data_IF_936198071389
#
_entry.id   IF_936198071389
#
_cell.length_a   1.000
_cell.length_b   1.000
_cell.length_c   1.000
_cell.angle_alpha   90.00
_cell.angle_beta   90.00
_cell.angle_gamma   90.00
#
_symmetry.space_group_name_H-M   'P 1'
#
loop_
_entity.id
_entity.type
_entity.pdbx_description
1 polymer ?
#
# COMPACT_ATOMS: atom_id res chain seq x y z
N UNK A 1 -5.40 -20.64 12.61
CA UNK A 1 -6.64 -20.79 11.50
C UNK A 1 -7.12 -19.66 11.32
N UNK A 2 -7.70 -18.41 12.28
CA UNK A 2 -8.32 -17.46 12.52
C UNK A 2 -7.71 -15.72 11.32
N UNK A 3 -6.12 -15.87 11.04
CA UNK A 3 -5.60 -15.23 10.48
C UNK A 3 -5.52 -15.44 9.07
N UNK A 4 -4.99 -16.98 8.21
CA UNK A 4 -5.24 -17.20 7.68
C UNK A 4 -6.30 -17.11 6.51
N UNK A 5 -7.46 -17.50 7.31
CA UNK A 5 -8.84 -17.17 6.86
C UNK A 5 -8.89 -15.53 6.42
N UNK A 6 -8.44 -15.17 7.43
CA UNK A 6 -8.98 -13.48 7.31
C UNK A 6 -8.27 -12.89 5.88
N UNK A 7 -7.15 -13.49 5.72
CA UNK A 7 -5.98 -12.67 4.65
C UNK A 7 -6.39 -13.40 3.12
N UNK A 8 -7.64 -14.61 3.38
CA UNK A 8 -8.39 -14.91 2.10
C UNK A 8 -9.42 -14.33 1.94
N UNK A 9 -10.15 -13.73 2.56
CA UNK A 9 -10.86 -13.49 2.36
C UNK A 9 -10.50 -11.54 2.01
N UNK A 10 -9.44 -11.22 2.79
CA UNK A 10 -8.64 -9.57 1.85
C UNK A 10 -8.24 -10.05 0.58
N UNK A 11 -7.53 -11.47 0.51
CA UNK A 11 -6.82 -11.47 -1.57
C UNK A 11 -8.37 -11.48 -2.15
N UNK A 12 -9.26 -12.09 -1.88
CA UNK A 12 -10.78 -11.98 -2.24
C UNK A 12 -10.88 -11.16 -2.91
N UNK A 13 -11.46 -9.97 -1.74
CA UNK A 13 -11.52 -8.92 -1.61
C UNK A 13 -11.14 -7.86 -2.61
N UNK A 14 -9.94 -8.13 -2.93
CA UNK A 14 -8.68 -7.28 -3.26
C UNK A 14 -8.68 -7.62 -5.09
N UNK A 15 -9.22 -8.74 -5.09
CA UNK A 15 -9.06 -9.31 -6.74
C UNK A 15 -7.74 -9.89 -6.93
N UNK A 16 -7.28 -10.49 -5.85
CA UNK A 16 -5.85 -11.52 -6.00
C UNK A 16 -4.78 -10.73 -6.36
N UNK A 17 -4.68 -9.53 -7.45
CA UNK A 17 -3.51 -8.89 -7.84
C UNK A 17 -3.46 -7.50 -8.38
N UNK A 18 -2.31 -6.12 -8.26
CA UNK A 18 -2.28 -4.51 -8.36
C UNK A 18 -2.59 -5.32 -9.42
N UNK A 19 -2.27 -5.75 -10.88
CA UNK A 19 -2.71 -5.52 -12.10
C UNK A 19 -3.96 -5.58 -12.43
N UNK A 20 -4.85 -6.58 -12.03
CA UNK A 20 -6.18 -6.61 -11.85
C UNK A 20 -6.67 -5.69 -11.51
N UNK A 21 -6.17 -5.06 -10.01
CA UNK A 21 -7.09 -3.84 -9.59
C UNK A 21 -7.09 -2.79 -9.82
N UNK A 22 -5.61 -2.25 -10.71
CA UNK A 22 -5.66 -1.13 -11.53
C UNK A 22 -6.49 -1.06 -12.96
N UNK A 23 -6.40 -2.51 -13.38
CA UNK A 23 -7.52 -2.66 -15.14
C UNK A 23 -8.83 -2.21 -14.52
N UNK A 24 -9.31 -2.90 -13.30
CA UNK A 24 -10.51 -2.52 -12.62
C UNK A 24 -11.12 -1.23 -12.40
N UNK A 25 -10.22 -0.59 -11.96
CA UNK A 25 -10.53 0.81 -11.19
C UNK A 25 -9.36 1.85 -11.60
N UNK A 26 -9.15 1.66 -12.71
CA UNK A 26 -8.58 2.63 -14.54
C UNK A 26 -9.04 4.36 -13.69
N UNK A 27 -10.65 4.26 -13.79
CA UNK A 27 -11.05 5.71 -13.23
C UNK A 27 -10.27 6.59 -12.31
N UNK A 28 -9.83 5.59 -10.81
CA UNK A 28 -9.22 6.15 -10.06
C UNK A 28 -8.07 6.38 -10.29
N UNK A 29 -7.11 6.31 -11.35
CA UNK A 29 -5.86 6.44 -11.18
C UNK A 29 -5.33 7.21 -12.71
N UNK A 30 -4.75 7.70 -12.88
CA UNK A 30 -3.90 9.22 -13.52
C UNK A 30 -2.37 9.04 -14.09
N UNK A 31 -1.87 7.95 -15.09
CA UNK A 31 -0.64 8.15 -15.47
C UNK A 31 0.03 9.17 -15.34
N UNK A 32 0.85 9.72 -14.73
CA UNK A 32 1.92 11.18 -14.51
C UNK A 32 3.30 10.43 -14.82
N UNK A 33 3.73 11.87 -15.43
CA UNK A 33 5.42 11.92 -15.78
C UNK A 33 5.80 13.45 -14.62
N UNK A 34 6.36 12.81 -13.92
CA UNK A 34 6.65 14.00 -12.88
C UNK A 34 8.07 14.68 -12.81
N UNK A 35 9.11 13.35 -13.42
CA UNK A 35 10.73 13.81 -13.05
C UNK A 35 10.64 13.14 -11.88
N UNK A 36 10.03 12.46 -11.07
CA UNK A 36 10.06 11.91 -9.44
C UNK A 36 11.61 10.99 -10.04
N UNK A 37 12.18 10.80 -8.30
CA UNK A 37 13.55 10.62 -8.34
C UNK A 37 13.18 9.85 -7.39
N UNK A 38 13.20 7.99 -7.24
CA UNK A 38 13.19 7.00 -6.36
C UNK A 38 13.99 7.00 -4.76
N UNK A 39 13.37 6.84 -4.10
CA UNK A 39 14.29 6.67 -3.10
C UNK A 39 15.76 5.74 -2.78
N UNK A 40 15.44 5.06 -3.98
CA UNK A 40 16.35 3.66 -4.08
C UNK A 40 17.22 4.35 -5.27
N UNK A 41 17.10 5.14 -5.77
CA UNK A 41 17.38 5.59 -6.94
C UNK A 41 17.10 4.75 -8.43
N UNK A 42 16.09 4.00 -8.41
CA UNK A 42 15.21 3.51 -9.25
C UNK A 42 14.73 4.56 -10.44
N UNK A 43 14.94 4.13 -12.17
CA UNK A 43 15.01 4.73 -13.03
C UNK A 43 13.69 3.88 -13.91
N UNK A 44 13.27 2.53 -13.67
CA UNK A 44 12.35 2.63 -13.81
C UNK A 44 10.73 1.80 -12.94
N UNK A 45 9.78 2.85 -13.22
CA UNK A 45 8.67 3.13 -12.11
C UNK A 45 7.40 3.27 -13.16
N UNK A 46 6.13 3.14 -12.31
CA UNK A 46 4.88 4.02 -13.27
C UNK A 46 4.59 4.82 -11.98
N UNK A 47 4.64 6.22 -12.66
CA UNK A 47 3.63 7.05 -11.53
C UNK A 47 2.06 7.27 -11.78
N UNK A 48 1.63 7.21 -10.83
CA UNK A 48 0.25 7.21 -10.36
C UNK A 48 -0.50 8.27 -9.54
N UNK A 49 -1.53 9.23 -9.89
CA UNK A 49 -2.25 10.10 -9.25
C UNK A 49 -3.91 9.46 -8.86
N UNK A 50 -3.75 8.73 -7.23
CA UNK A 50 -4.86 8.49 -6.81
C UNK A 50 -6.06 9.25 -7.21
N UNK A 51 -7.37 9.24 -7.83
CA UNK A 51 -8.40 10.36 -7.26
C UNK A 51 -9.40 9.59 -6.82
N UNK A 52 -9.26 8.66 -6.00
CA UNK A 52 -10.29 7.69 -5.19
C UNK A 52 -10.33 8.32 -3.66
N UNK A 53 -9.66 9.57 -3.33
CA UNK A 53 -9.73 10.20 -1.74
C UNK A 53 -10.95 10.91 -1.59
N UNK A 54 -12.05 11.12 -2.17
CA UNK A 54 -13.57 11.49 -2.15
C UNK A 54 -14.60 10.42 -1.64
N UNK A 55 -14.43 9.35 -1.88
CA UNK A 55 -14.57 7.77 -1.84
C UNK A 55 -14.40 7.04 -0.06
N UNK A 56 -13.36 8.22 1.02
CA UNK A 56 -12.80 7.70 2.03
C UNK A 56 -13.35 8.54 3.24
N UNK A 57 -13.57 8.11 4.69
CA UNK A 57 -14.02 8.64 5.63
C UNK A 57 -12.86 9.02 6.41
N UNK A 58 -12.63 9.86 7.78
CA UNK A 58 -12.14 9.56 8.56
C UNK A 58 -11.71 8.52 9.31
N UNK A 59 -11.00 7.68 9.48
CA UNK A 59 -10.22 6.70 10.02
C UNK A 59 -10.07 7.29 11.50
N UNK A 60 -10.24 8.45 12.15
CA UNK A 60 -10.45 8.34 13.46
C UNK A 60 -12.20 8.56 13.85
N UNK A 61 -12.80 9.34 13.24
CA UNK A 61 -14.12 9.51 13.44
C UNK A 61 -15.16 9.29 12.68
N UNK A 62 -14.69 8.61 11.48
CA UNK A 62 -15.76 8.41 10.69
C UNK A 62 -15.86 10.06 9.66
N UNK A 63 -15.87 10.84 10.52
CA UNK A 63 -16.59 11.99 9.73
C UNK A 63 -15.94 12.68 8.58
N UNK A 64 -16.68 13.20 7.84
CA UNK A 64 -16.03 13.65 6.39
C UNK A 64 -14.98 14.52 6.28
N UNK A 65 -14.13 13.90 5.02
CA UNK A 65 -12.78 14.59 4.80
C UNK A 65 -12.93 15.54 4.32
N UNK A 66 -12.56 16.94 4.41
CA UNK A 66 -11.94 17.84 3.11
C UNK A 66 -11.75 17.58 2.01
N UNK A 67 -12.34 17.58 1.22
CA UNK A 67 -12.07 17.42 -0.44
C UNK A 67 -10.82 18.34 -0.43
N UNK A 68 -9.88 18.13 -1.45
CA UNK A 68 -8.96 18.31 -2.03
C UNK A 68 -8.53 17.96 -3.83
N UNK A 69 -8.80 18.47 -4.24
CA UNK A 69 -8.49 18.37 -5.48
C UNK A 69 -6.46 18.07 -5.84
N UNK A 70 -6.44 16.77 -6.45
CA UNK A 70 -5.38 16.16 -6.73
C UNK A 70 -5.33 17.31 -8.19
N UNK A 71 -4.47 17.41 -9.02
CA UNK A 71 -3.92 18.29 -10.30
C UNK A 71 -2.77 18.42 -10.85
N UNK A 72 -2.40 18.04 -11.43
CA UNK A 72 -1.03 18.12 -12.59
C UNK A 72 -1.38 19.47 -13.17
N UNK A 73 0.07 20.01 -13.06
CA UNK A 73 0.23 21.38 -13.47
C UNK A 73 1.27 21.36 -13.96
N UNK A 74 1.65 22.43 -15.27
CA UNK A 74 3.52 22.50 -15.41
C UNK A 74 3.65 24.05 -14.85
N UNK A 75 5.32 23.58 -14.51
CA UNK A 75 6.00 24.69 -14.24
C UNK A 75 7.30 24.13 -14.25
N UNK A 76 8.14 25.44 -15.02
CA UNK A 76 9.23 25.35 -15.86
C UNK A 76 9.60 24.10 -16.71
N UNK A 77 8.50 23.92 -17.54
CA UNK A 77 8.50 22.39 -18.03
C UNK A 77 8.43 21.16 -17.57
N UNK A 78 7.99 20.81 -16.79
CA UNK A 78 7.71 19.91 -15.40
C UNK A 78 6.89 19.77 -15.08
N UNK A 79 5.97 18.70 -15.10
CA UNK A 79 4.95 18.19 -14.61
C UNK A 79 5.28 18.52 -12.97
N UNK A 80 3.74 19.09 -11.95
CA UNK A 80 3.57 18.80 -11.00
C UNK A 80 2.66 18.72 -10.36
N UNK A 81 2.22 17.78 -9.35
CA UNK A 81 1.39 17.10 -8.65
C UNK A 81 0.52 18.12 -7.46
N UNK A 82 -0.04 19.47 -7.76
CA UNK A 82 -0.71 20.24 -6.69
C UNK A 82 -1.40 19.35 -5.73
N UNK A 83 -1.17 19.58 -4.10
CA UNK A 83 -2.11 19.24 -3.27
C UNK A 83 -2.02 17.54 -2.89
N UNK A 84 -0.88 16.87 -4.48
CA UNK A 84 -0.27 15.99 -3.46
C UNK A 84 1.10 15.44 -2.62
N UNK A 85 1.12 14.24 -2.13
CA UNK A 85 2.02 13.38 -1.52
C UNK A 85 2.30 12.22 -2.12
N UNK A 86 3.62 11.94 -2.57
CA UNK A 86 4.09 11.11 -3.07
C UNK A 86 4.18 9.64 -1.88
N UNK A 87 3.87 8.09 -1.93
CA UNK A 87 4.41 7.37 -1.61
C UNK A 87 4.58 6.22 -2.95
N UNK A 88 6.48 5.75 -2.06
CA UNK A 88 6.42 4.29 -3.00
C UNK A 88 5.69 3.12 -2.82
N UNK A 89 5.23 2.42 -3.62
CA UNK A 89 4.55 1.02 -3.51
C UNK A 89 5.50 -0.13 -4.27
N UNK A 90 5.63 -1.16 -4.12
CA UNK A 90 6.41 -2.21 -4.19
C UNK A 90 5.13 -3.50 -5.05
N UNK A 91 5.19 -3.82 -5.91
CA UNK A 91 4.18 -4.73 -6.22
C UNK A 91 5.25 -6.37 -6.03
N UNK A 92 4.63 -7.68 -6.38
CA UNK A 92 5.25 -9.07 -6.01
C UNK A 92 6.02 -9.06 -6.99
N UNK A 93 6.34 -8.45 -7.99
CA UNK A 93 7.60 -8.84 -9.07
C UNK A 93 8.72 -7.61 -8.97
N UNK A 94 8.28 -6.75 -7.78
CA UNK A 94 9.58 -5.86 -7.20
C UNK A 94 9.20 -4.74 -8.55
N UNK A 95 8.41 -4.68 -8.96
CA UNK A 95 7.79 -3.23 -9.71
C UNK A 95 7.54 -1.89 -9.22
N UNK A 96 8.26 -1.21 -9.01
CA UNK A 96 7.88 0.29 -8.52
C UNK A 96 7.11 0.93 -8.21
N UNK A 97 5.94 1.60 -8.04
CA UNK A 97 4.63 2.31 -8.56
C UNK A 97 5.12 3.64 -7.49
N UNK A 98 4.81 5.02 -8.01
CA UNK A 98 4.82 6.44 -7.29
C UNK A 98 3.32 6.23 -7.13
N UNK A 99 3.14 6.60 -6.18
CA UNK A 99 1.44 7.09 -5.69
C UNK A 99 1.51 8.33 -5.72
N UNK A 100 0.97 9.42 -6.27
CA UNK A 100 0.94 10.55 -5.62
C UNK A 100 -1.05 10.69 -5.18
N UNK A 101 -0.81 11.23 -3.80
CA UNK A 101 -2.14 10.39 -2.91
C UNK A 101 -2.58 11.59 -2.05
N UNK A 102 -3.91 12.12 -1.62
CA UNK A 102 -4.16 13.18 -1.10
C UNK A 102 -3.58 13.78 0.19
N UNK A 103 -3.32 14.51 1.16
CA UNK A 103 -3.36 14.50 2.22
C UNK A 103 -4.89 15.25 2.54
N UNK A 104 -5.40 14.63 3.19
CA UNK A 104 -6.58 14.98 3.95
C UNK A 104 -7.38 15.54 5.02
N UNK A 105 -7.92 16.54 5.30
CA UNK A 105 -8.23 17.07 7.12
C UNK A 105 -9.98 16.79 7.18
N UNK A 106 -10.10 16.07 8.52
CA UNK A 106 -11.08 15.91 8.71
C UNK A 106 -11.67 16.97 8.84
N UNK A 107 -13.25 17.62 8.68
CA UNK A 107 -14.17 18.36 9.16
C UNK A 107 -14.36 18.65 10.57
N UNK A 108 -14.61 17.36 10.97
CA UNK A 108 -15.21 16.82 12.68
C UNK A 108 -14.16 17.11 13.85
N UNK A 109 -13.08 16.04 13.40
CA UNK A 109 -11.66 16.08 14.49
C UNK A 109 -10.53 16.95 14.02
N UNK A 110 -10.44 17.58 12.39
CA UNK A 110 -9.53 18.56 12.42
C UNK A 110 -8.17 17.93 11.93
N UNK A 111 -8.23 16.20 11.86
CA UNK A 111 -7.21 15.55 12.17
C UNK A 111 -7.18 15.01 10.46
N UNK A 112 -5.14 15.18 10.37
CA UNK A 112 -4.81 15.14 8.97
C UNK A 112 -4.63 13.59 8.83
N UNK A 113 -4.88 13.15 7.64
CA UNK A 113 -4.73 11.56 6.74
C UNK A 113 -3.53 11.73 4.99
N UNK A 114 -3.49 10.95 5.10
CA UNK A 114 -3.08 10.59 3.64
C UNK A 114 -3.94 9.20 3.48
N UNK A 115 -4.43 9.86 2.20
CA UNK A 115 -5.80 8.78 1.65
C UNK A 115 -5.31 8.10 0.41
N UNK A 116 -5.04 6.54 1.14
CA UNK A 116 -4.35 5.57 -0.36
C UNK A 116 -5.08 4.69 -0.19
N UNK A 117 -5.01 4.55 -2.04
CA UNK A 117 -5.89 3.35 -2.44
C UNK A 117 -5.72 1.83 -1.33
N UNK A 118 -6.73 0.84 -1.26
CA UNK A 118 -6.52 -0.27 -0.43
C UNK A 118 -5.71 -1.24 -0.88
N UNK A 119 -5.02 -1.01 -1.68
CA UNK A 119 -3.90 -2.35 -1.95
C UNK A 119 -2.26 -1.17 -1.31
N UNK A 120 -2.34 0.09 -1.18
CA UNK A 120 -1.11 0.40 -0.65
C UNK A 120 -1.27 0.55 1.31
N UNK A 121 -0.53 -0.16 1.76
CA UNK A 121 -0.65 0.01 3.20
C UNK A 121 0.80 1.34 3.99
N UNK A 122 -0.19 2.25 4.90
CA UNK A 122 0.35 3.24 5.38
C UNK A 122 1.96 3.11 5.39
N UNK A 123 2.58 2.22 5.98
CA UNK A 123 3.47 2.11 6.69
C UNK A 123 4.24 0.98 5.90
N UNK A 124 4.01 0.69 4.80
CA UNK A 124 4.30 -0.55 4.04
C UNK A 124 4.80 -0.31 2.53
N UNK A 125 5.96 -0.74 2.46
CA UNK A 125 6.58 -0.09 0.88
C UNK A 125 5.97 -1.19 0.14
N UNK A 126 5.55 -2.77 0.19
CA UNK A 126 4.70 -3.43 -0.44
C UNK A 126 3.40 -3.35 -0.96
N UNK A 127 2.88 -3.89 -1.54
CA UNK A 127 1.29 -3.76 -1.65
C UNK A 127 0.82 -4.27 -0.58
N UNK A 128 -0.60 -4.27 -0.28
CA UNK A 128 -1.45 -5.17 0.33
C UNK A 128 -1.47 -6.90 -0.37
N UNK A 129 -1.42 -6.92 -1.72
CA UNK A 129 -0.98 -8.16 -2.08
C UNK A 129 -0.55 -9.36 -1.88
N UNK A 130 1.14 -8.59 -2.29
CA UNK A 130 2.20 -9.07 -2.04
C UNK A 130 2.37 -9.65 0.04
N UNK A 131 2.11 -8.47 0.53
CA UNK A 131 1.97 -9.28 2.20
C UNK A 131 1.07 -10.33 2.95
N UNK A 132 -0.07 -10.12 1.93
CA UNK A 132 -1.16 -11.16 2.19
C UNK A 132 -0.47 -12.33 1.83
N UNK A 133 -0.61 -12.28 0.39
CA UNK A 133 -0.18 -13.57 -0.09
C UNK A 133 1.30 -14.76 0.39
N UNK A 134 2.07 -13.49 0.64
CA UNK A 134 3.86 -14.03 1.56
C UNK A 134 2.86 -15.09 2.75
N UNK A 135 2.29 -14.04 3.54
CA UNK A 135 1.75 -14.42 4.91
C UNK A 135 0.84 -15.76 4.85
N UNK A 136 0.07 -15.86 3.73
CA UNK A 136 -0.78 -16.90 3.89
C UNK A 136 0.32 -17.99 3.01
N UNK A 137 1.05 -17.73 2.17
CA UNK A 137 2.10 -19.11 1.61
C UNK A 137 2.53 -19.47 3.24
N UNK A 138 3.23 -18.60 3.93
CA UNK A 138 4.62 -19.20 4.99
C UNK A 138 3.44 -19.86 6.14
N UNK A 139 1.91 -19.32 6.18
CA UNK A 139 1.26 -20.29 7.11
C UNK A 139 0.71 -21.33 6.37
N UNK A 140 0.38 -21.71 5.53
CA UNK A 140 -0.17 -23.06 4.65
C UNK A 140 1.10 -24.08 4.69
N UNK A 141 2.16 -23.34 4.32
CA UNK A 141 3.40 -24.36 5.03
C UNK A 141 4.34 -24.74 6.11
N UNK A 142 3.27 -23.84 7.20
CA UNK A 142 3.63 -24.09 8.77
C UNK A 142 5.29 -23.68 9.12
N UNK A 143 5.90 -22.55 7.70
CA UNK A 143 6.94 -21.99 8.49
C UNK A 143 6.42 -20.80 8.89
N UNK A 144 5.38 -20.13 9.11
CA UNK A 144 5.16 -19.31 10.48
C UNK A 144 4.63 -20.00 11.32
N UNK A 145 5.41 -20.37 12.20
CA UNK A 145 4.84 -20.76 14.19
C UNK A 145 4.23 -19.78 14.48
N UNK A 146 3.11 -20.04 15.44
CA UNK A 146 2.24 -19.19 16.01
C UNK A 146 3.07 -18.78 17.27
N UNK A 147 3.35 -19.20 17.65
CA UNK A 147 4.70 -18.73 18.64
C UNK A 147 5.39 -17.39 18.12
N UNK A 148 5.77 -16.18 18.83
CA UNK A 148 6.99 -15.13 18.40
C UNK A 148 8.19 -15.60 18.28
N UNK A 149 8.77 -16.34 17.13
CA UNK A 149 10.23 -15.94 17.08
C UNK A 149 10.58 -14.98 17.31
N UNK A 150 11.47 -14.65 18.01
CA UNK A 150 12.40 -13.54 18.02
C UNK A 150 12.75 -13.49 16.93
N UNK A 151 12.90 -12.02 16.20
CA UNK A 151 12.88 -11.46 14.96
C UNK A 151 15.46 -11.93 14.99
N UNK A 152 15.48 -13.11 14.37
CA UNK A 152 16.96 -13.21 14.17
C UNK A 152 17.53 -12.42 12.85
N UNK A 153 17.58 -11.26 12.81
CA UNK A 153 18.19 -10.42 11.63
C UNK A 153 18.82 -11.40 10.92
N UNK A 154 19.00 -11.05 9.25
CA UNK A 154 19.70 -10.95 8.40
C UNK A 154 19.24 -12.81 7.85
N UNK A 155 18.04 -13.50 7.92
CA UNK A 155 17.40 -14.86 7.67
C UNK A 155 16.99 -13.99 6.52
N UNK A 156 17.06 -15.10 5.43
CA UNK A 156 16.36 -14.67 4.14
C UNK A 156 15.01 -15.31 4.35
N UNK A 157 14.07 -14.98 3.52
CA UNK A 157 12.69 -15.49 3.07
C UNK A 157 12.73 -16.27 1.38
N UNK A 158 12.94 -17.30 1.51
CA UNK A 158 13.22 -18.07 0.08
C UNK A 158 11.76 -18.32 -0.33
N UNK A 159 10.80 -17.58 -0.03
CA UNK A 159 9.32 -18.14 -0.79
C UNK A 159 8.94 -16.63 -1.82
N UNK A 160 8.16 -17.34 -2.54
CA UNK A 160 7.03 -16.22 -3.53
C UNK A 160 6.27 -16.00 -2.72
N UNK A 161 5.45 -14.73 -2.71
CA UNK A 161 5.78 -13.69 -3.97
C UNK A 161 6.90 -12.68 -3.32
N UNK A 162 7.56 -13.01 -2.05
CA UNK A 162 8.45 -11.99 -1.16
C UNK A 162 9.78 -12.74 -1.18
N UNK A 163 10.74 -12.04 -1.33
CA UNK A 163 12.19 -12.25 -1.44
C UNK A 163 13.08 -11.42 -0.63
N UNK A 164 13.13 -11.36 0.79
CA UNK A 164 13.60 -10.66 1.76
C UNK A 164 14.06 -11.24 2.97
N UNK A 165 13.91 -10.45 4.40
CA UNK A 165 14.19 -10.67 5.63
C UNK A 165 12.88 -11.23 6.65
N UNK A 166 12.96 -12.36 6.98
CA UNK A 166 12.57 -12.82 7.86
C UNK A 166 11.86 -11.73 8.88
N UNK A 167 12.97 -10.97 9.50
CA UNK A 167 11.88 -9.93 10.34
C UNK A 167 11.21 -9.06 9.90
N UNK A 168 11.07 -8.65 8.04
CA UNK A 168 10.27 -7.97 7.78
C UNK A 168 8.52 -8.50 7.84
N UNK A 169 8.46 -9.42 7.55
CA UNK A 169 7.29 -10.59 7.57
C UNK A 169 6.71 -10.77 8.71
N UNK A 170 7.52 -10.74 9.94
CA UNK A 170 6.94 -10.42 11.51
C UNK A 170 6.50 -9.35 11.43
N UNK A 171 6.95 -8.21 11.09
CA UNK A 171 6.71 -6.76 10.81
C UNK A 171 5.18 -6.77 10.00
N UNK A 172 5.12 -7.33 9.39
CA UNK A 172 3.52 -7.28 8.67
C UNK A 172 2.74 -8.13 9.26
N UNK A 173 3.24 -9.30 9.84
CA UNK A 173 2.12 -9.57 10.67
C UNK A 173 1.33 -9.91 11.96
N UNK A 174 2.26 -8.76 12.75
CA UNK A 174 1.90 -7.83 13.75
C UNK A 174 1.02 -6.45 13.45
N UNK A 175 1.47 -5.82 12.04
CA UNK A 175 1.04 -4.75 11.65
C UNK A 175 -1.21 -5.02 10.62
N UNK A 176 -0.72 -6.21 10.07
CA UNK A 176 -1.98 -7.05 9.74
C UNK A 176 -2.55 -7.37 10.96
N UNK A 177 -2.17 -7.97 11.98
CA UNK A 177 -3.23 -8.58 13.29
C UNK A 177 -4.10 -6.71 13.33
N UNK A 178 -3.15 -5.98 13.97
CA UNK A 178 -3.39 -4.36 14.04
C UNK A 178 -4.87 -4.12 12.96
N UNK A 179 -4.76 -4.38 11.92
CA UNK A 179 -5.51 -3.77 10.98
C UNK A 179 -6.87 -4.52 10.81
N UNK A 180 -6.88 -5.79 11.34
CA UNK A 180 -8.05 -6.54 11.12
C UNK A 180 -8.58 -6.56 13.15
N UNK A 181 -8.04 -6.45 13.87
CA UNK A 181 -8.59 -6.10 15.23
C UNK A 181 -8.96 -4.30 15.70
N UNK A 182 -8.87 -3.56 14.59
CA UNK A 182 -9.41 -2.19 14.38
C UNK A 182 -10.73 -1.98 13.68
#
# INVERSE_FOLDING_TARGET
>A
MALAKRLKELLEALEMDLETYLKKHYELFEAVDTGYVAKDGRTHFTELIYHGHSRHVCRYCKGALKKKTLRLVKRNGRNHVVNGLSKEVEDADGHLYVLWVCSCECRHCARRQRVLPVFAGRWMRHTLFTVAQTLLHLFENDELDEKPLEPRRGRPVLTMPFYGELSTVYRWRQRIKTIFNS
#
